data_IF_427113717421
#
_entry.id   IF_427113717421
#
_cell.length_a   1.000
_cell.length_b   1.000
_cell.length_c   1.000
_cell.angle_alpha   90.00
_cell.angle_beta   90.00
_cell.angle_gamma   90.00
#
_symmetry.space_group_name_H-M   'P 1'
#
loop_
_entity.id
_entity.type
_entity.pdbx_description
1 polymer ?
#
# COMPACT_ATOMS: atom_id res chain seq x y z
N UNK A 1 2.73 24.05 26.29
CA UNK A 1 3.26 23.03 25.05
C UNK A 1 4.87 23.05 24.63
N UNK A 2 5.58 22.27 24.72
CA UNK A 2 7.35 22.74 24.41
C UNK A 2 7.42 22.58 23.23
N UNK A 3 8.08 23.88 22.82
CA UNK A 3 8.50 23.59 21.17
C UNK A 3 9.52 22.41 20.60
N UNK A 4 9.78 21.96 21.20
CA UNK A 4 10.26 20.39 20.93
C UNK A 4 9.02 19.07 20.58
N UNK A 5 8.10 19.00 21.46
CA UNK A 5 6.93 18.77 21.44
C UNK A 5 6.23 18.69 19.69
N UNK A 6 6.27 20.18 19.98
CA UNK A 6 5.66 20.50 17.95
C UNK A 6 6.50 20.57 17.00
N UNK A 7 7.60 20.08 17.24
CA UNK A 7 8.69 19.64 16.20
C UNK A 7 8.38 18.31 15.61
N UNK A 8 8.51 17.57 16.83
CA UNK A 8 7.89 16.33 16.50
C UNK A 8 6.84 15.74 16.13
N UNK A 9 6.00 16.25 16.70
CA UNK A 9 4.42 15.63 15.68
C UNK A 9 4.54 16.04 14.17
N UNK A 10 5.41 17.45 14.01
CA UNK A 10 5.15 17.98 12.50
C UNK A 10 5.84 16.85 11.97
N UNK A 11 7.45 16.44 12.42
CA UNK A 11 7.80 15.23 11.51
C UNK A 11 7.23 13.53 11.35
N UNK A 12 6.32 13.70 12.31
CA UNK A 12 6.08 12.36 12.39
C UNK A 12 4.37 12.42 11.54
N UNK A 13 3.92 13.69 11.20
CA UNK A 13 2.66 13.89 10.52
C UNK A 13 2.95 13.70 8.63
N UNK A 14 4.60 14.29 8.81
CA UNK A 14 5.29 14.36 7.32
C UNK A 14 5.17 13.00 7.16
N UNK A 15 6.43 12.55 7.78
CA UNK A 15 6.33 10.93 7.60
C UNK A 15 5.24 9.97 7.11
N UNK A 16 4.29 10.47 8.08
CA UNK A 16 3.14 9.46 7.80
C UNK A 16 2.61 10.30 7.14
N UNK A 17 2.26 11.45 5.68
CA UNK A 17 1.44 11.59 4.55
C UNK A 17 2.90 10.93 3.93
N UNK A 18 3.89 11.41 3.52
CA UNK A 18 4.78 10.29 2.84
C UNK A 18 4.04 9.04 2.52
N UNK A 19 3.99 8.25 3.23
CA UNK A 19 3.23 6.71 3.95
C UNK A 19 2.45 6.49 2.85
N UNK A 20 1.25 7.50 3.43
CA UNK A 20 0.18 7.31 2.68
C UNK A 20 -0.12 7.79 1.28
N UNK A 21 0.94 8.88 0.73
CA UNK A 21 0.75 9.33 -0.80
C UNK A 21 1.28 7.83 -1.66
N UNK A 22 2.42 7.22 -0.97
CA UNK A 22 2.51 5.91 -1.53
C UNK A 22 1.60 4.79 -1.69
N UNK A 23 1.00 4.86 -0.71
CA UNK A 23 -0.26 3.97 -0.83
C UNK A 23 -1.20 4.39 -1.94
N UNK A 24 -1.23 5.40 -1.91
CA UNK A 24 -2.39 6.28 -3.41
C UNK A 24 -1.90 5.84 -4.75
N UNK A 25 -0.30 6.44 -4.58
CA UNK A 25 0.40 5.96 -5.72
C UNK A 25 0.14 4.28 -6.19
N UNK A 26 0.21 3.37 -5.17
CA UNK A 26 0.51 2.07 -5.64
C UNK A 26 -0.80 1.28 -6.02
N UNK A 27 -2.04 2.11 -4.78
CA UNK A 27 -3.73 1.70 -5.24
C UNK A 27 -3.90 2.09 -6.57
N UNK A 28 -3.65 3.09 -6.60
CA UNK A 28 -3.64 3.99 -8.08
C UNK A 28 -2.94 3.40 -9.41
N UNK A 29 -1.52 2.67 -8.90
CA UNK A 29 -1.55 1.77 -10.07
C UNK A 29 -1.58 0.35 -10.38
N UNK A 30 -2.36 -0.20 -9.05
CA UNK A 30 -2.75 -1.59 -9.13
C UNK A 30 -4.29 -1.31 -10.01
N UNK A 31 -4.81 0.01 -9.91
CA UNK A 31 -5.87 0.37 -10.33
C UNK A 31 -5.96 -0.10 -12.17
N UNK A 32 -4.77 0.45 -12.44
CA UNK A 32 -4.52 0.62 -13.82
C UNK A 32 -3.98 -0.91 -14.52
N UNK A 33 -3.07 -1.92 -13.40
CA UNK A 33 -2.40 -2.58 -13.93
C UNK A 33 -3.01 -3.84 -13.72
N UNK A 34 -4.08 -3.88 -12.67
CA UNK A 34 -5.05 -5.58 -12.64
C UNK A 34 -6.12 -5.82 -13.89
N UNK A 35 -6.80 -4.24 -14.20
CA UNK A 35 -7.54 -4.76 -15.47
C UNK A 35 -6.87 -4.92 -17.14
N UNK A 36 -5.46 -4.61 -16.72
CA UNK A 36 -4.47 -4.82 -18.34
C UNK A 36 -4.48 -6.21 -18.24
N UNK A 37 -3.91 -6.61 -17.00
CA UNK A 37 -3.54 -8.02 -16.90
C UNK A 37 -4.71 -9.45 -16.77
N UNK A 38 -6.23 -8.78 -16.53
CA UNK A 38 -7.02 -9.65 -16.83
C UNK A 38 -7.42 -9.65 -18.45
N UNK A 39 -7.55 -8.51 -18.86
CA UNK A 39 -7.60 -8.38 -20.37
C UNK A 39 -6.88 -9.42 -21.02
N UNK A 40 -5.51 -8.94 -20.59
CA UNK A 40 -3.90 -9.58 -21.09
C UNK A 40 -4.60 -10.99 -21.52
N UNK A 41 -4.94 -11.51 -20.43
CA UNK A 41 -5.03 -13.14 -20.57
C UNK A 41 -6.49 -13.32 -20.39
N UNK A 42 -7.26 -12.61 -20.75
CA UNK A 42 -8.74 -12.98 -21.51
C UNK A 42 -8.61 -13.42 -22.62
N UNK A 43 -7.66 -12.60 -23.73
CA UNK A 43 -6.89 -12.64 -24.99
C UNK A 43 -6.53 -13.93 -25.29
N UNK A 44 -5.53 -13.78 -24.43
CA UNK A 44 -4.50 -15.34 -24.10
C UNK A 44 -5.47 -16.57 -24.49
N UNK A 45 -6.14 -16.74 -23.04
CA UNK A 45 -7.17 -17.96 -23.68
C UNK A 45 -7.68 -18.15 -24.52
N UNK A 46 -8.52 -16.75 -25.15
CA UNK A 46 -8.91 -17.12 -26.55
C UNK A 46 -8.22 -17.31 -28.02
N UNK A 47 -6.57 -17.00 -27.79
CA UNK A 47 -6.63 -17.55 -29.26
C UNK A 47 -5.11 -18.42 -28.72
N UNK A 48 -4.66 -18.91 -27.87
CA UNK A 48 -3.85 -20.09 -27.58
C UNK A 48 -3.81 -21.10 -26.55
N UNK A 49 -5.27 -21.23 -26.05
CA UNK A 49 -5.56 -21.97 -25.48
C UNK A 49 -4.98 -22.50 -24.11
N UNK A 50 -3.65 -22.18 -23.55
CA UNK A 50 -3.15 -22.17 -22.48
C UNK A 50 -2.39 -21.13 -22.04
N UNK A 51 -2.12 -20.30 -20.99
CA UNK A 51 -1.17 -19.49 -20.74
C UNK A 51 -0.19 -19.86 -19.77
N UNK A 52 1.34 -19.51 -20.58
CA UNK A 52 2.71 -20.56 -19.79
C UNK A 52 2.52 -20.33 -18.40
N UNK A 53 3.48 -21.42 -17.88
CA UNK A 53 3.33 -21.31 -16.35
C UNK A 53 4.29 -20.12 -16.13
N UNK A 54 5.24 -19.94 -16.47
CA UNK A 54 6.04 -18.51 -16.30
C UNK A 54 4.70 -17.21 -16.36
N UNK A 55 4.28 -16.91 -17.27
CA UNK A 55 2.95 -15.88 -17.11
C UNK A 55 2.58 -16.16 -15.81
N UNK A 56 2.27 -17.14 -15.91
CA UNK A 56 0.97 -17.40 -14.42
C UNK A 56 1.87 -17.34 -13.28
N UNK A 57 2.89 -17.20 -13.00
CA UNK A 57 3.47 -16.96 -11.72
C UNK A 57 3.57 -15.57 -12.26
N UNK A 58 4.50 -15.37 -13.03
CA UNK A 58 4.44 -13.61 -13.00
C UNK A 58 2.92 -13.08 -12.84
N UNK A 59 2.00 -13.25 -13.41
CA UNK A 59 0.97 -12.55 -12.94
C UNK A 59 0.49 -12.68 -11.25
N UNK A 60 0.77 -13.94 -10.37
CA UNK A 60 0.60 -14.18 -9.10
C UNK A 60 1.53 -13.04 -8.43
N UNK A 61 2.74 -13.38 -8.61
CA UNK A 61 3.70 -12.48 -8.23
C UNK A 61 3.43 -10.76 -8.27
N UNK A 62 2.75 -10.24 -9.65
CA UNK A 62 2.73 -9.12 -9.73
C UNK A 62 1.41 -8.80 -8.68
N UNK A 63 0.25 -9.82 -8.64
CA UNK A 63 -0.78 -9.74 -7.34
C UNK A 63 -0.41 -9.80 -5.83
N UNK A 64 0.38 -10.11 -5.68
CA UNK A 64 0.39 -10.17 -4.21
C UNK A 64 1.71 -9.16 -3.97
N UNK A 65 2.65 -8.77 -4.65
CA UNK A 65 3.50 -7.71 -4.16
C UNK A 65 3.35 -6.24 -4.04
N UNK A 66 2.35 -6.05 -4.30
CA UNK A 66 1.77 -4.64 -4.08
C UNK A 66 0.91 -5.01 -2.41
N UNK A 67 0.01 -6.03 -2.30
CA UNK A 67 -0.81 -6.38 -1.21
C UNK A 67 0.95 -6.25 -0.48
N UNK A 68 1.40 -6.68 -0.11
CA UNK A 68 2.71 -7.16 1.16
C UNK A 68 2.87 -5.55 1.06
N UNK A 69 3.50 -5.28 -0.01
CA UNK A 69 4.08 -3.01 0.10
C UNK A 69 2.88 -2.61 1.13
N UNK A 70 1.58 -2.66 0.62
CA UNK A 70 0.98 -2.37 1.44
C UNK A 70 0.20 -2.38 2.84
N UNK A 71 1.13 -3.72 3.05
CA UNK A 71 0.82 -4.19 4.77
C UNK A 71 1.80 -3.36 5.25
N UNK A 72 3.01 -3.88 4.69
CA UNK A 72 4.49 -3.81 6.03
C UNK A 72 4.74 -2.19 5.90
N UNK A 73 4.40 -1.00 4.73
CA UNK A 73 3.98 0.44 5.06
C UNK A 73 3.01 1.12 5.87
N UNK A 74 1.84 -0.12 6.16
CA UNK A 74 0.65 0.24 6.57
C UNK A 74 1.33 0.33 8.45
N UNK A 75 2.09 1.14 8.63
CA UNK A 75 2.94 0.74 10.26
C UNK A 75 2.44 2.74 10.75
N UNK A 76 2.79 2.76 12.13
CA UNK A 76 2.84 4.06 12.46
C UNK A 76 4.06 3.99 12.51
N UNK A 77 4.52 5.93 12.05
CA UNK A 77 6.01 6.42 12.00
C UNK A 77 6.80 6.55 13.26
N UNK A 78 5.91 6.68 14.27
CA UNK A 78 6.44 6.77 15.96
C UNK A 78 6.41 5.09 16.03
N UNK A 79 5.63 4.21 16.32
CA UNK A 79 6.33 3.16 17.32
C UNK A 79 6.15 1.85 16.15
N UNK A 80 5.87 2.03 14.99
CA UNK A 80 6.12 0.77 14.68
C UNK A 80 5.13 -0.27 14.16
N UNK A 81 4.22 0.33 14.70
CA UNK A 81 2.92 -0.76 14.75
C UNK A 81 1.92 -0.73 13.85
N UNK A 82 1.20 -1.80 13.44
CA UNK A 82 0.22 -1.61 12.74
C UNK A 82 -0.81 -1.12 12.75
N UNK A 83 -1.37 0.05 11.91
CA UNK A 83 -2.53 0.86 12.23
C UNK A 83 -3.94 -0.28 12.06
N UNK A 84 -4.01 -1.33 11.77
CA UNK A 84 -5.20 -1.77 11.44
C UNK A 84 -5.99 -1.64 10.21
N UNK A 85 -7.09 -2.03 10.23
CA UNK A 85 -8.09 -2.18 9.14
C UNK A 85 -8.66 -0.84 8.93
N UNK A 86 -8.46 0.31 9.60
CA UNK A 86 -8.65 1.92 9.20
C UNK A 86 -7.92 2.22 8.26
N UNK A 87 -8.28 2.48 7.23
CA UNK A 87 -7.84 3.20 5.98
C UNK A 87 -7.73 4.62 6.08
N UNK A 88 -7.69 5.78 7.01
CA UNK A 88 -7.81 7.19 7.55
C UNK A 88 -7.11 7.15 9.05
N UNK A 89 -6.40 6.61 9.62
CA UNK A 89 -6.74 6.80 11.05
C UNK A 89 -6.02 8.09 11.64
N UNK A 90 -6.90 8.85 12.42
CA UNK A 90 -6.51 10.53 12.83
C UNK A 90 -5.46 10.10 13.93
N UNK A 91 -5.69 8.91 14.54
CA UNK A 91 -4.60 8.29 15.54
C UNK A 91 -3.76 6.71 15.65
N UNK A 92 -2.75 6.62 16.20
CA UNK A 92 -2.54 5.44 16.20
C UNK A 92 -3.16 4.56 17.44
N UNK A 93 -3.82 3.86 17.19
CA UNK A 93 -4.30 3.34 18.08
C UNK A 93 -3.08 2.54 19.46
N UNK A 94 -1.89 2.06 19.19
CA UNK A 94 -1.22 1.76 20.27
C UNK A 94 -0.19 2.70 21.16
N UNK A 95 0.31 4.11 20.16
CA UNK A 95 0.71 4.49 21.06
C UNK A 95 0.07 6.04 21.25
N UNK A 96 -0.75 6.44 20.55
CA UNK A 96 -1.91 7.79 20.52
C UNK A 96 -1.44 9.16 19.54
N UNK A 97 0.04 8.66 18.92
CA UNK A 97 0.40 9.74 18.01
C UNK A 97 -0.33 9.78 17.45
N UNK A 98 -0.76 11.52 17.19
CA UNK A 98 -1.31 12.57 15.97
C UNK A 98 -1.27 12.02 14.53
N UNK A 99 -1.78 11.10 13.40
CA UNK A 99 -1.38 11.14 12.23
C UNK A 99 -1.90 11.65 11.45
N UNK A 100 -3.61 12.62 11.41
CA UNK A 100 -3.99 13.56 10.97
C UNK A 100 -4.81 14.79 11.68
#
# INVERSE_FOLDING_TARGET
MNLNDKYNEKMILEEFRKREIRQYITIFLMLLVYPAIILISAIYESHLNKIPKIILYGIILALLAPVVYIYYNWRCPRCGSFLGKRFLPKFCNICGAKLR
#
